data_IF_539884544498
#
_entry.id   IF_539884544498
#
_cell.length_a   1.000
_cell.length_b   1.000
_cell.length_c   1.000
_cell.angle_alpha   90.00
_cell.angle_beta   90.00
_cell.angle_gamma   90.00
#
_symmetry.space_group_name_H-M   'P 1'
#
loop_
_entity.id
_entity.type
_entity.pdbx_description
1 polymer ?
#
# COMPACT_ATOMS: atom_id res chain seq x y z
N UNK A 1 -9.71 -0.05 -17.63
CA UNK A 1 -9.08 0.12 -16.21
C UNK A 1 -10.01 -0.15 -14.91
N UNK A 2 -9.92 -1.27 -14.71
CA UNK A 2 -11.16 -1.76 -13.49
C UNK A 2 -10.48 -2.70 -12.53
N UNK A 3 -8.92 -2.56 -13.31
CA UNK A 3 -7.90 -3.94 -12.31
C UNK A 3 -7.53 -3.56 -10.80
N UNK A 4 -7.54 -1.62 -10.47
CA UNK A 4 -7.15 -1.38 -9.20
C UNK A 4 -8.02 -0.99 -8.16
N UNK A 5 -9.19 -0.95 -8.19
CA UNK A 5 -10.24 -1.16 -7.36
C UNK A 5 -10.24 -2.11 -6.32
N UNK A 6 -10.11 -3.67 -6.98
CA UNK A 6 -10.53 -4.45 -6.84
C UNK A 6 -9.66 -4.95 -5.20
N UNK A 7 -8.02 -4.58 -5.61
CA UNK A 7 -6.93 -4.83 -4.77
C UNK A 7 -6.94 -3.69 -3.35
N UNK A 8 -7.19 -2.48 -3.86
CA UNK A 8 -7.32 -1.31 -2.52
C UNK A 8 -8.72 -2.15 -1.66
N UNK A 9 -9.69 -2.24 -2.64
CA UNK A 9 -10.49 -3.03 -1.60
C UNK A 9 -10.54 -4.25 -0.63
N UNK A 10 -9.61 -5.14 -1.59
CA UNK A 10 -8.92 -6.50 -1.00
C UNK A 10 -8.12 -6.05 0.60
N UNK A 11 -7.29 -5.55 0.45
CA UNK A 11 -6.11 -4.52 1.69
C UNK A 11 -7.21 -4.28 2.32
N UNK A 12 -7.61 -3.43 2.06
CA UNK A 12 -8.59 -2.67 2.91
C UNK A 12 -9.91 -4.05 4.47
N UNK A 13 -10.04 -4.89 3.81
CA UNK A 13 -11.18 -5.73 4.20
C UNK A 13 -10.20 -6.55 4.42
N UNK A 14 -9.09 -6.82 4.60
CA UNK A 14 -8.23 -7.59 5.56
C UNK A 14 -7.66 -7.09 6.60
N UNK A 15 -7.64 -5.54 6.76
CA UNK A 15 -6.84 -4.89 7.64
C UNK A 15 -8.13 -4.77 8.46
N UNK A 16 -9.49 -4.23 8.51
CA UNK A 16 -10.51 -4.15 9.34
C UNK A 16 -10.98 -5.60 10.13
N UNK A 17 -10.73 -6.80 9.17
CA UNK A 17 -11.28 -7.99 9.92
C UNK A 17 -10.09 -8.29 11.32
N UNK A 18 -8.95 -8.40 11.03
CA UNK A 18 -7.85 -8.10 11.79
C UNK A 18 -7.97 -7.49 13.43
N UNK A 19 -7.89 -6.49 13.11
CA UNK A 19 -8.52 -5.22 14.15
C UNK A 19 -9.70 -5.62 14.68
N UNK A 20 -10.47 -6.20 14.17
CA UNK A 20 -12.05 -6.78 15.12
C UNK A 20 -11.25 -7.66 15.78
N UNK A 21 -10.46 -8.85 15.31
CA UNK A 21 -9.69 -9.76 16.22
C UNK A 21 -8.93 -9.48 17.83
N UNK A 22 -8.59 -7.78 17.38
CA UNK A 22 -7.59 -7.54 18.27
C UNK A 22 -8.16 -6.96 19.53
N UNK A 23 -9.45 -6.97 20.05
CA UNK A 23 -10.28 -5.53 20.61
C UNK A 23 -11.14 -6.84 21.61
N UNK A 24 -11.18 -7.29 22.66
CA UNK A 24 -11.89 -7.97 23.49
C UNK A 24 -13.43 -7.17 23.66
N UNK A 25 -14.31 -8.13 23.49
CA UNK A 25 -15.52 -8.08 23.40
C UNK A 25 -15.78 -8.28 24.79
N UNK A 26 -16.40 -7.51 25.34
CA UNK A 26 -17.02 -7.09 26.62
C UNK A 26 -17.53 -5.83 26.98
N UNK A 27 -18.86 -5.70 26.91
CA UNK A 27 -19.46 -4.57 27.14
C UNK A 27 -20.26 -3.63 26.92
N UNK A 28 -21.34 -3.52 26.85
CA UNK A 28 -22.60 -2.36 26.13
C UNK A 28 -22.02 -1.18 26.25
N UNK A 29 -21.76 -0.19 25.49
CA UNK A 29 -21.96 1.27 25.12
C UNK A 29 -22.10 2.23 23.89
N UNK A 30 -22.85 2.06 23.22
CA UNK A 30 -22.38 2.55 21.38
C UNK A 30 -21.65 4.27 21.47
N UNK A 31 -21.38 4.67 22.35
CA UNK A 31 -20.50 6.11 22.55
C UNK A 31 -19.15 6.12 22.48
N UNK A 32 -18.78 4.98 23.50
CA UNK A 32 -16.91 5.07 23.18
C UNK A 32 -16.58 4.57 22.41
N UNK A 33 -16.92 3.15 21.45
CA UNK A 33 -17.07 2.37 20.59
C UNK A 33 -16.32 3.28 18.93
N UNK A 34 -17.87 4.68 19.31
CA UNK A 34 -17.91 5.42 17.80
C UNK A 34 -16.65 6.09 17.80
N UNK A 35 -16.21 7.08 19.29
CA UNK A 35 -15.03 7.71 19.77
C UNK A 35 -13.71 7.27 19.02
N UNK A 36 -13.76 5.76 19.62
CA UNK A 36 -12.16 5.06 19.34
C UNK A 36 -12.11 4.56 17.84
N UNK A 37 -13.23 4.05 17.15
CA UNK A 37 -13.35 4.05 15.56
C UNK A 37 -12.83 5.76 15.16
N UNK A 38 -13.48 6.74 15.49
CA UNK A 38 -13.56 7.80 14.89
C UNK A 38 -11.85 8.35 15.09
N UNK A 39 -11.46 8.40 16.27
CA UNK A 39 -10.01 8.62 16.51
C UNK A 39 -8.43 7.73 15.65
N UNK A 40 -8.91 5.92 15.58
CA UNK A 40 -8.54 5.58 14.77
C UNK A 40 -8.65 5.94 12.93
N UNK A 41 -9.56 6.20 12.93
CA UNK A 41 -9.75 6.89 11.51
C UNK A 41 -9.21 8.05 11.24
N UNK A 42 -9.12 8.95 11.83
CA UNK A 42 -8.44 10.53 12.22
C UNK A 42 -7.31 9.87 12.18
N UNK A 43 -6.47 9.18 12.88
CA UNK A 43 -5.02 8.57 13.04
C UNK A 43 -4.25 7.84 11.64
N UNK A 44 -5.40 7.12 11.16
CA UNK A 44 -5.57 6.66 9.79
C UNK A 44 -5.33 7.86 8.51
N UNK A 45 -5.88 9.00 8.40
CA UNK A 45 -5.75 9.70 7.97
C UNK A 45 -5.04 10.30 7.84
N UNK A 46 -4.51 11.12 9.15
CA UNK A 46 -3.11 11.70 9.08
C UNK A 46 -2.13 10.63 8.62
N UNK A 47 -2.05 9.12 8.89
CA UNK A 47 -0.76 8.57 8.33
C UNK A 47 -0.84 8.25 7.16
N UNK A 48 -1.87 8.96 5.80
CA UNK A 48 -2.43 8.26 4.99
C UNK A 48 -1.62 9.59 4.17
N UNK A 49 -1.93 10.90 4.85
CA UNK A 49 -1.44 12.30 4.58
C UNK A 49 -0.14 12.19 4.55
N UNK A 50 0.22 11.73 5.71
CA UNK A 50 2.04 12.15 6.08
C UNK A 50 3.49 11.20 5.34
N UNK A 51 1.93 9.42 4.78
CA UNK A 51 2.76 8.87 3.93
C UNK A 51 2.64 9.41 2.60
N UNK A 52 1.64 10.42 2.23
CA UNK A 52 1.89 11.05 0.91
C UNK A 52 2.67 11.92 0.92
N UNK A 53 2.67 12.83 1.40
CA UNK A 53 3.88 13.36 1.67
C UNK A 53 5.27 13.24 1.69
N UNK A 54 5.57 12.00 2.33
CA UNK A 54 6.77 11.14 2.31
C UNK A 54 7.25 11.33 1.23
N UNK A 55 6.12 10.12 0.53
CA UNK A 55 6.35 9.52 -0.59
C UNK A 55 6.74 11.07 -1.71
N UNK A 56 6.09 12.15 -1.90
CA UNK A 56 6.20 13.15 -2.49
C UNK A 56 8.05 13.59 -2.45
N UNK A 57 8.41 13.61 -1.26
CA UNK A 57 9.57 13.74 -1.01
C UNK A 57 10.55 13.06 -1.63
N UNK A 58 10.43 11.76 -1.56
CA UNK A 58 11.40 10.82 -2.75
C UNK A 58 11.83 11.40 -3.85
N UNK A 59 13.06 11.40 -4.35
CA UNK A 59 13.65 11.42 -5.86
C UNK A 59 12.36 10.59 -6.72
N UNK A 60 12.62 10.83 -8.13
CA UNK A 60 11.66 9.69 -9.11
C UNK A 60 12.44 8.34 -8.91
N UNK A 61 13.75 8.42 -8.72
CA UNK A 61 14.56 7.01 -8.69
C UNK A 61 14.25 6.40 -7.23
N UNK A 62 14.22 6.94 -5.97
CA UNK A 62 14.15 6.69 -4.78
C UNK A 62 12.53 6.10 -4.77
N UNK A 63 11.52 6.44 -5.33
CA UNK A 63 10.25 6.18 -5.39
C UNK A 63 9.87 5.13 -5.84
N UNK A 64 10.74 5.00 -7.22
CA UNK A 64 10.73 3.47 -7.87
C UNK A 64 11.05 2.15 -7.09
N UNK A 65 12.41 2.41 -6.44
CA UNK A 65 13.19 1.88 -5.64
C UNK A 65 12.03 1.51 -4.19
N UNK A 66 11.66 2.40 -3.91
CA UNK A 66 10.67 1.82 -2.74
C UNK A 66 9.36 0.96 -3.07
N UNK A 67 9.23 1.04 -4.28
CA UNK A 67 7.85 0.56 -4.50
C UNK A 67 8.34 -1.23 -5.38
N UNK A 68 9.71 -1.12 -5.77
CA UNK A 68 10.45 -2.34 -5.96
C UNK A 68 10.96 -3.42 -4.50
N UNK A 69 11.37 -2.20 -3.41
CA UNK A 69 11.11 -3.19 -2.37
C UNK A 69 9.71 -3.27 -1.60
N UNK A 70 8.59 -3.29 -1.76
CA UNK A 70 7.15 -3.39 -1.81
C UNK A 70 6.75 -4.75 -2.09
N UNK A 71 7.30 -4.74 -4.03
CA UNK A 71 7.22 -5.89 -4.35
C UNK A 71 8.15 -7.17 -3.95
N UNK A 72 9.56 -6.66 -3.24
CA UNK A 72 10.19 -7.43 -2.84
C UNK A 72 9.84 -8.53 -1.87
N UNK A 73 8.89 -7.87 -0.78
CA UNK A 73 8.85 -8.15 0.61
C UNK A 73 7.32 -9.09 0.42
N UNK A 74 7.03 -9.19 -0.80
CA UNK A 74 5.72 -9.58 -0.89
C UNK A 74 6.07 -11.05 -1.61
N UNK A 75 7.85 -11.18 -2.27
CA UNK A 75 7.98 -12.35 -2.47
C UNK A 75 7.97 -12.18 -4.24
N UNK A 76 8.41 -10.96 -4.47
CA UNK A 76 8.24 -10.81 -6.25
C UNK A 76 9.76 -11.42 -6.48
N UNK A 77 10.98 -11.38 -7.28
CA UNK A 77 11.92 -10.70 -8.00
C UNK A 77 11.49 -9.35 -8.72
N UNK A 78 11.85 -8.42 -7.91
CA UNK A 78 11.62 -6.75 -8.34
C UNK A 78 13.02 -6.07 -9.10
N UNK A 79 13.12 -5.51 -10.34
CA UNK A 79 14.52 -5.32 -10.52
C UNK A 79 14.01 -3.63 -11.21
N UNK A 80 14.70 -2.86 -10.64
CA UNK A 80 14.05 -1.00 -11.15
C UNK A 80 15.26 -1.14 -12.54
N UNK A 81 14.22 -0.83 -12.93
CA UNK A 81 14.93 0.06 -14.45
C UNK A 81 15.78 0.61 -14.42
N UNK A 82 16.70 1.44 -15.60
CA UNK A 82 17.91 2.20 -15.04
C UNK A 82 18.20 2.97 -16.43
N UNK A 83 17.66 3.30 -17.28
CA UNK A 83 17.98 4.29 -18.04
C UNK A 83 16.72 5.19 -19.07
N UNK A 84 17.10 6.18 -19.52
CA UNK A 84 16.22 6.97 -20.75
C UNK A 84 15.71 6.68 -22.25
N UNK A 85 16.03 4.69 -21.55
CA UNK A 85 15.47 4.48 -23.21
C UNK A 85 14.51 2.47 -22.73
N UNK A 86 13.48 2.91 -21.39
CA UNK A 86 13.11 1.66 -20.87
C UNK A 86 11.57 1.23 -21.35
N UNK A 87 11.25 2.32 -22.19
CA UNK A 87 10.38 2.78 -22.36
C UNK A 87 8.91 3.13 -21.66
N UNK A 88 9.71 3.44 -21.21
CA UNK A 88 8.39 3.72 -19.20
C UNK A 88 8.39 2.75 -18.61
N UNK A 89 8.93 1.68 -18.52
CA UNK A 89 9.33 0.75 -17.20
C UNK A 89 9.61 0.91 -16.31
N UNK A 90 9.54 1.27 -15.18
CA UNK A 90 10.49 1.63 -14.21
C UNK A 90 11.01 0.35 -13.56
N UNK A 91 9.78 -0.63 -13.47
CA UNK A 91 10.25 -1.76 -12.55
C UNK A 91 9.64 -3.42 -13.36
N UNK A 92 10.79 -4.18 -13.58
CA UNK A 92 10.46 -5.80 -13.86
C UNK A 92 10.43 -6.59 -12.73
N UNK A 93 9.51 -7.41 -12.67
CA UNK A 93 8.64 -8.48 -11.74
C UNK A 93 8.68 -9.83 -12.26
N UNK A 94 8.88 -10.33 -11.65
CA UNK A 94 9.36 -11.75 -11.52
C UNK A 94 8.44 -12.80 -10.74
N UNK A 95 7.81 -13.46 -10.97
CA UNK A 95 7.37 -15.04 -9.59
C UNK A 95 6.61 -15.83 -10.29
N UNK A 96 6.93 -16.74 -9.69
CA UNK A 96 6.02 -18.22 -10.42
C UNK A 96 6.27 -18.41 -11.79
N UNK A 97 7.19 -17.61 -12.99
CA UNK A 97 7.24 -17.88 -14.06
C UNK A 97 6.84 -16.93 -14.74
N UNK A 98 5.56 -15.85 -13.78
CA UNK A 98 5.46 -15.01 -14.77
C UNK A 98 6.02 -13.29 -14.72
N UNK A 99 5.97 -12.91 -15.34
CA UNK A 99 6.86 -11.76 -15.43
C UNK A 99 5.72 -10.31 -15.81
N UNK A 100 5.76 -9.24 -15.48
CA UNK A 100 5.21 -7.85 -14.94
C UNK A 100 5.72 -6.73 -15.18
N UNK A 101 5.54 -5.74 -15.85
CA UNK A 101 6.36 -4.71 -15.68
C UNK A 101 5.19 -3.53 -15.03
N UNK A 102 6.19 -2.73 -14.29
CA UNK A 102 5.40 -1.50 -13.56
C UNK A 102 5.76 -0.34 -14.32
N UNK A 103 4.82 0.64 -13.92
CA UNK A 103 5.10 2.20 -14.38
C UNK A 103 4.76 3.03 -12.97
N UNK A 104 6.18 3.94 -12.66
CA UNK A 104 5.42 4.62 -11.00
C UNK A 104 4.97 5.60 -11.85
N UNK A 105 4.09 6.15 -11.42
CA UNK A 105 3.63 7.91 -11.68
C UNK A 105 3.39 8.44 -10.44
N UNK A 106 3.69 9.47 -10.53
CA UNK A 106 3.04 10.02 -9.01
C UNK A 106 2.73 11.68 -9.60
#
# INVERSE_FOLDING_TARGET
>A
MHICWTLFTGILRRTVRTLESFLPYSGTLPHRRAYILHLFWAQACLQMETLAEQLYALTPKEFEYAVAELFRAQGYQAIVSGGRNDRGVDIHLKRDGQKAAVQCKR
#
